data_IF_713282933273
#
_entry.id   IF_713282933273
#
_cell.length_a   1.000
_cell.length_b   1.000
_cell.length_c   1.000
_cell.angle_alpha   90.00
_cell.angle_beta   90.00
_cell.angle_gamma   90.00
#
_symmetry.space_group_name_H-M   'P 1'
#
loop_
_entity.id
_entity.type
_entity.pdbx_description
1 polymer ?
#
# COMPACT_ATOMS: atom_id res chain seq x y z
N UNK A 1 -7.51 -28.95 -6.59
CA UNK A 1 -7.57 -28.64 -5.66
C UNK A 1 -9.17 -27.78 -5.75
N UNK A 2 -10.02 -27.85 -4.69
CA UNK A 2 -11.15 -27.48 -4.13
C UNK A 2 -11.39 -26.01 -3.69
N UNK A 3 -12.91 -25.63 -4.37
CA UNK A 3 -13.22 -24.50 -3.82
C UNK A 3 -13.24 -24.01 -2.05
N UNK A 4 -12.62 -22.93 -2.04
CA UNK A 4 -12.13 -22.91 -0.68
C UNK A 4 -10.39 -23.54 -0.01
N UNK A 5 -10.33 -23.88 -0.91
CA UNK A 5 -8.69 -24.78 -0.39
C UNK A 5 -7.98 -23.42 -0.40
N UNK A 6 -6.88 -23.34 0.77
CA UNK A 6 -5.75 -22.24 0.25
C UNK A 6 -4.66 -23.00 -0.29
N UNK A 7 -4.13 -22.34 -0.67
CA UNK A 7 -2.76 -22.16 -1.65
C UNK A 7 -1.72 -21.12 -1.48
N UNK A 8 -0.38 -21.34 -1.30
CA UNK A 8 0.83 -21.02 -1.95
C UNK A 8 1.33 -21.30 -3.06
N UNK A 9 1.41 -20.11 -4.13
CA UNK A 9 1.75 -20.08 -5.21
C UNK A 9 3.09 -19.38 -5.48
N UNK A 10 3.81 -19.57 -6.24
CA UNK A 10 4.80 -18.58 -7.15
C UNK A 10 3.86 -18.45 -8.52
N UNK A 11 4.17 -17.09 -9.07
CA UNK A 11 3.41 -16.54 -10.04
C UNK A 11 4.30 -15.99 -10.79
N UNK A 12 4.45 -15.98 -12.44
CA UNK A 12 4.45 -14.66 -13.22
C UNK A 12 3.28 -14.71 -13.93
N UNK A 13 2.98 -13.59 -14.24
CA UNK A 13 1.94 -12.74 -15.16
C UNK A 13 2.63 -12.22 -16.20
N UNK A 14 2.69 -12.17 -17.38
CA UNK A 14 2.99 -11.70 -18.93
C UNK A 14 1.56 -11.16 -19.55
N UNK A 15 2.12 -10.04 -20.30
CA UNK A 15 1.21 -9.46 -20.91
C UNK A 15 1.14 -9.30 -22.49
N UNK A 16 0.31 -9.31 -23.56
CA UNK A 16 0.93 -9.22 -24.52
C UNK A 16 1.40 -10.09 -25.37
N UNK A 17 1.65 -9.91 -26.62
CA UNK A 17 2.64 -10.21 -27.89
C UNK A 17 3.72 -10.64 -27.54
N UNK A 18 4.75 -9.79 -27.02
CA UNK A 18 6.08 -9.72 -26.33
C UNK A 18 6.62 -10.38 -24.99
N UNK A 19 5.27 -10.95 -24.73
CA UNK A 19 4.69 -11.37 -23.35
C UNK A 19 5.48 -10.71 -22.36
N UNK A 20 5.44 -9.39 -21.98
CA UNK A 20 6.43 -9.10 -21.17
C UNK A 20 5.81 -9.10 -19.88
N UNK A 21 6.61 -9.09 -18.99
CA UNK A 21 6.26 -9.25 -17.45
C UNK A 21 5.77 -8.47 -16.99
N UNK A 22 5.06 -8.22 -15.84
CA UNK A 22 3.97 -7.30 -15.34
C UNK A 22 4.23 -7.05 -14.26
N UNK A 23 4.09 -8.58 -13.78
CA UNK A 23 3.72 -9.14 -11.88
C UNK A 23 4.79 -10.74 -11.64
N UNK A 24 5.01 -10.54 -10.52
CA UNK A 24 5.79 -12.00 -10.56
C UNK A 24 5.51 -11.99 -8.50
N UNK A 25 5.67 -13.25 -8.00
CA UNK A 25 6.61 -13.48 -6.31
C UNK A 25 7.44 -13.40 -6.46
N UNK A 26 8.55 -13.44 -7.53
CA UNK A 26 9.97 -13.61 -7.51
C UNK A 26 10.94 -12.47 -7.94
N UNK A 27 11.52 -12.16 -6.36
CA UNK A 27 12.25 -10.68 -6.72
C UNK A 27 13.15 -11.07 -7.63
N UNK A 28 13.82 -11.76 -7.48
CA UNK A 28 15.06 -11.99 -9.01
C UNK A 28 15.03 -11.53 -10.20
N UNK A 29 13.17 -12.12 -10.58
CA UNK A 29 12.83 -12.10 -12.13
C UNK A 29 11.89 -10.98 -12.04
N UNK A 30 11.91 -9.94 -10.88
CA UNK A 30 11.56 -8.81 -11.08
C UNK A 30 12.40 -7.60 -11.06
N UNK A 31 13.47 -7.62 -10.53
CA UNK A 31 14.46 -7.09 -10.72
C UNK A 31 15.47 -7.65 -12.33
N UNK A 32 15.45 -8.50 -13.10
CA UNK A 32 15.36 -9.20 -14.29
C UNK A 32 14.91 -8.27 -15.61
N UNK A 33 13.20 -7.82 -14.93
CA UNK A 33 12.67 -7.47 -16.25
C UNK A 33 12.49 -5.64 -15.74
N UNK A 34 12.89 -5.21 -14.63
CA UNK A 34 12.71 -3.19 -15.07
C UNK A 34 11.56 -3.34 -14.31
N UNK A 35 10.82 -4.38 -13.25
CA UNK A 35 9.26 -4.04 -12.80
C UNK A 35 9.90 -4.11 -11.02
N UNK A 36 11.07 -4.52 -10.36
CA UNK A 36 11.46 -4.36 -8.88
C UNK A 36 10.98 -3.08 -8.77
N UNK A 37 10.09 -3.34 -7.08
CA UNK A 37 9.64 -2.18 -6.40
C UNK A 37 9.79 -2.62 -5.08
N UNK A 38 11.08 -2.12 -4.13
CA UNK A 38 11.74 -2.05 -3.11
C UNK A 38 10.19 -1.77 -2.00
N UNK A 39 9.38 -1.70 -2.25
CA UNK A 39 7.85 -1.77 -0.99
C UNK A 39 7.35 -2.56 -1.56
N UNK A 40 7.71 -3.53 -2.63
CA UNK A 40 6.64 -4.84 -3.28
C UNK A 40 7.50 -6.24 -2.11
N UNK A 41 6.94 -6.80 -1.22
CA UNK A 41 7.53 -7.77 -0.57
C UNK A 41 7.23 -9.33 -1.50
N UNK A 42 8.05 -9.57 -2.03
CA UNK A 42 8.88 -11.04 -3.09
C UNK A 42 8.44 -11.78 -2.12
N UNK A 43 7.33 -12.83 -2.09
CA UNK A 43 6.94 -14.08 -1.37
C UNK A 43 5.88 -14.63 -2.27
N UNK A 44 5.64 -16.18 -1.75
CA UNK A 44 4.85 -16.97 -2.80
C UNK A 44 3.71 -16.48 -1.89
N UNK A 45 2.72 -16.08 -2.66
CA UNK A 45 1.00 -15.36 -2.80
C UNK A 45 0.11 -16.96 -1.87
N UNK A 46 -0.73 -16.34 -1.21
CA UNK A 46 -1.52 -17.20 -0.79
C UNK A 46 -2.86 -17.22 -1.79
N UNK A 47 -3.25 -17.90 -2.17
CA UNK A 47 -4.62 -17.74 -2.79
C UNK A 47 -5.55 -18.75 -2.15
N UNK A 48 -6.72 -18.12 -2.00
CA UNK A 48 -8.09 -19.33 -1.63
C UNK A 48 -8.79 -19.58 -3.22
N UNK A 49 -8.45 -20.94 -3.40
CA UNK A 49 -9.13 -21.47 -4.71
C UNK A 49 -10.93 -20.80 -4.73
N UNK A 50 -10.87 -20.64 -6.25
CA UNK A 50 -12.83 -19.98 -6.19
C UNK A 50 -13.18 -19.23 -5.90
N UNK A 51 -11.99 -18.34 -5.42
CA UNK A 51 -12.41 -16.69 -5.05
C UNK A 51 -11.68 -15.95 -6.08
N UNK A 52 -12.46 -14.33 -6.45
CA UNK A 52 -12.15 -13.45 -7.24
C UNK A 52 -10.74 -12.84 -7.37
N UNK A 53 -10.04 -13.16 -5.99
CA UNK A 53 -8.52 -12.76 -6.28
C UNK A 53 -7.71 -13.38 -7.29
N UNK A 54 -8.24 -14.58 -8.58
CA UNK A 54 -7.45 -14.65 -9.66
C UNK A 54 -8.45 -14.59 -10.60
N UNK A 55 -8.16 -14.61 -11.97
CA UNK A 55 -9.02 -14.79 -13.12
C UNK A 55 -9.70 -16.25 -12.82
N UNK A 56 -11.34 -16.29 -12.96
CA UNK A 56 -12.03 -17.97 -13.28
C UNK A 56 -11.08 -18.98 -14.23
N UNK A 57 -10.40 -18.50 -15.07
CA UNK A 57 -9.72 -19.72 -16.07
C UNK A 57 -8.66 -20.06 -15.18
N UNK A 58 -7.93 -19.62 -14.55
CA UNK A 58 -6.69 -19.61 -13.39
C UNK A 58 -7.10 -20.82 -12.31
N UNK A 59 -8.15 -20.59 -11.71
CA UNK A 59 -9.03 -20.96 -10.82
C UNK A 59 -9.32 -22.00 -11.01
N UNK A 60 -10.12 -22.62 -12.40
CA UNK A 60 -10.03 -23.75 -13.06
C UNK A 60 -8.78 -24.85 -13.43
N UNK A 61 -7.96 -23.90 -13.68
CA UNK A 61 -6.71 -24.42 -13.46
C UNK A 61 -6.00 -25.20 -12.35
N UNK A 62 -6.21 -24.02 -10.85
CA UNK A 62 -6.48 -24.76 -10.02
C UNK A 62 -6.20 -25.89 -9.49
N UNK A 63 -8.03 -25.71 -9.67
CA UNK A 63 -8.82 -26.89 -9.46
C UNK A 63 -8.11 -28.82 -10.18
N UNK A 64 -7.35 -28.33 -11.39
CA UNK A 64 -6.99 -29.46 -12.02
C UNK A 64 -5.86 -30.32 -11.39
N UNK A 65 -4.81 -29.07 -10.65
CA UNK A 65 -4.06 -29.64 -10.23
C UNK A 65 -3.44 -29.51 -8.93
N UNK A 66 -2.53 -30.62 -8.20
CA UNK A 66 -2.53 -31.00 -6.98
C UNK A 66 -0.92 -30.22 -6.64
N UNK A 67 -0.60 -30.21 -5.58
CA UNK A 67 0.72 -29.57 -4.46
C UNK A 67 1.66 -29.90 -5.53
N UNK A 68 3.21 -29.21 -5.75
CA UNK A 68 4.01 -29.20 -6.61
C UNK A 68 3.46 -29.10 -8.01
N UNK A 69 1.81 -29.23 -8.72
CA UNK A 69 1.83 -28.68 -9.66
C UNK A 69 2.19 -27.56 -10.32
N UNK A 70 2.33 -27.54 -11.89
CA UNK A 70 2.81 -25.90 -12.44
C UNK A 70 1.43 -25.97 -13.36
N UNK A 71 1.35 -25.09 -13.68
CA UNK A 71 1.01 -24.52 -15.50
C UNK A 71 0.73 -23.31 -15.69
N UNK A 72 0.71 -23.26 -17.45
CA UNK A 72 0.90 -22.22 -18.27
C UNK A 72 -0.84 -21.53 -18.46
N UNK A 73 -1.63 -20.76 -17.81
CA UNK A 73 -2.73 -20.21 -18.16
C UNK A 73 -2.52 -19.18 -19.46
N UNK A 74 -3.12 -19.10 -20.40
CA UNK A 74 -3.25 -18.02 -21.57
C UNK A 74 -4.48 -17.49 -21.31
N UNK A 75 -5.31 -16.44 -21.20
CA UNK A 75 -6.14 -15.84 -21.30
C UNK A 75 -6.35 -14.78 -22.07
N UNK A 76 -7.41 -15.03 -23.06
CA UNK A 76 -8.14 -14.09 -23.73
C UNK A 76 -8.11 -12.69 -23.25
N UNK A 77 -8.06 -11.66 -24.24
CA UNK A 77 -8.53 -10.24 -23.53
C UNK A 77 -9.68 -10.35 -22.69
N UNK A 78 -10.87 -11.03 -23.04
CA UNK A 78 -12.46 -11.24 -22.99
C UNK A 78 -12.50 -12.08 -21.44
N UNK A 79 -11.18 -13.20 -21.28
CA UNK A 79 -11.25 -13.83 -19.97
C UNK A 79 -10.54 -13.21 -18.98
N UNK A 80 -9.79 -11.81 -19.29
CA UNK A 80 -9.16 -11.19 -18.48
C UNK A 80 -9.15 -9.50 -18.01
N UNK A 81 -8.73 -8.48 -18.11
CA UNK A 81 -8.83 -7.11 -18.25
C UNK A 81 -9.91 -6.35 -19.59
N UNK A 82 -10.30 -7.65 -20.49
CA UNK A 82 -11.86 -6.95 -21.09
C UNK A 82 -11.11 -6.30 -22.78
N UNK A 83 -11.55 -6.78 -23.50
CA UNK A 83 -11.30 -6.00 -24.44
C UNK A 83 -11.10 -4.14 -24.45
N UNK A 84 -10.14 -3.86 -25.73
CA UNK A 84 -10.16 -2.03 -25.54
C UNK A 84 -11.61 -1.16 -26.08
N UNK A 85 -11.85 -0.84 -25.34
CA UNK A 85 -13.23 -0.06 -25.74
C UNK A 85 -12.84 1.01 -26.11
N UNK A 86 -13.27 1.70 -27.57
CA UNK A 86 -13.15 3.06 -28.38
C UNK A 86 -13.67 4.23 -27.49
N UNK A 87 -14.58 3.63 -26.99
CA UNK A 87 -15.55 5.03 -25.58
C UNK A 87 -14.66 5.19 -24.71
N UNK A 88 -14.16 4.93 -24.18
CA UNK A 88 -13.11 5.40 -23.20
C UNK A 88 -11.57 5.99 -23.54
N UNK A 89 -11.78 5.91 -24.98
CA UNK A 89 -10.63 7.03 -25.47
C UNK A 89 -11.41 8.45 -25.73
N UNK A 90 -11.17 9.61 -24.57
CA UNK A 90 -11.24 10.91 -24.81
C UNK A 90 -10.65 11.78 -25.22
N UNK A 91 -11.11 12.93 -25.61
CA UNK A 91 -10.37 14.16 -26.38
C UNK A 91 -10.73 15.51 -25.16
N UNK A 92 -9.63 15.33 -24.82
CA UNK A 92 -9.86 16.54 -23.73
C UNK A 92 -9.08 17.88 -24.68
N UNK A 93 -9.61 18.80 -23.99
CA UNK A 93 -8.86 20.73 -24.10
C UNK A 93 -7.77 20.44 -23.56
N UNK A 94 -6.14 20.78 -24.30
CA UNK A 94 -5.08 21.33 -23.72
C UNK A 94 -4.75 22.33 -22.16
N UNK A 95 -6.20 23.02 -22.34
CA UNK A 95 -6.59 24.50 -21.23
C UNK A 95 -6.98 23.06 -20.01
N UNK A 96 -7.81 22.06 -19.67
CA UNK A 96 -7.86 21.53 -18.93
C UNK A 96 -6.74 21.09 -17.89
N UNK A 97 -5.57 20.37 -19.25
CA UNK A 97 -4.79 20.18 -18.25
C UNK A 97 -3.66 21.23 -17.60
N UNK A 98 -3.60 22.39 -18.23
CA UNK A 98 -3.04 23.34 -18.24
C UNK A 98 -3.85 24.03 -16.33
N UNK A 99 -4.58 23.86 -16.73
CA UNK A 99 -5.13 24.31 -15.21
C UNK A 99 -5.41 23.70 -13.89
N UNK A 100 -5.01 22.66 -14.17
CA UNK A 100 -4.50 21.52 -13.21
C UNK A 100 -3.03 21.46 -13.26
N UNK A 101 -2.23 22.74 -13.64
CA UNK A 101 -0.40 22.45 -13.74
C UNK A 101 -0.18 20.87 -14.40
N UNK A 102 -0.88 20.70 -15.24
CA UNK A 102 -0.48 19.49 -15.95
C UNK A 102 0.23 19.72 -17.28
N UNK A 103 1.43 19.23 -17.57
CA UNK A 103 1.70 18.99 -19.06
C UNK A 103 1.85 17.94 -19.78
N UNK A 104 0.85 17.80 -20.78
CA UNK A 104 0.92 16.53 -20.81
C UNK A 104 1.41 15.42 -21.73
N UNK A 105 2.16 14.66 -21.78
CA UNK A 105 3.42 13.72 -22.51
C UNK A 105 2.52 12.68 -23.00
N UNK A 106 2.59 12.34 -24.25
CA UNK A 106 2.69 11.24 -25.06
C UNK A 106 2.89 9.76 -23.89
N UNK A 107 2.02 8.97 -23.48
CA UNK A 107 2.61 7.99 -23.15
C UNK A 107 2.52 7.89 -21.77
N UNK A 108 2.48 9.27 -20.97
CA UNK A 108 2.36 9.40 -19.57
C UNK A 108 0.90 9.13 -18.61
N UNK A 109 0.64 8.63 -17.72
CA UNK A 109 -0.28 8.73 -16.88
C UNK A 109 -0.81 9.65 -16.28
N UNK A 110 -1.68 10.38 -16.46
CA UNK A 110 -2.97 11.35 -15.82
C UNK A 110 -3.77 11.04 -15.30
N UNK A 111 -4.31 12.25 -14.21
CA UNK A 111 -5.35 12.51 -12.87
C UNK A 111 -5.96 13.16 -13.80
N UNK A 112 -7.39 13.03 -14.67
CA UNK A 112 -8.02 14.19 -15.27
C UNK A 112 -9.70 13.98 -14.67
N UNK A 113 -10.10 14.89 -13.80
CA UNK A 113 -11.53 14.79 -13.27
C UNK A 113 -11.61 13.75 -12.88
N UNK A 114 -10.57 13.21 -11.58
CA UNK A 114 -10.56 12.03 -10.55
C UNK A 114 -10.74 10.59 -11.25
N UNK A 115 -10.23 10.47 -12.93
CA UNK A 115 -10.22 9.57 -13.45
C UNK A 115 -8.36 9.45 -14.00
N UNK A 116 -7.94 8.25 -13.42
CA UNK A 116 -6.74 8.15 -14.07
C UNK A 116 -6.52 7.68 -15.81
N UNK A 117 -5.97 7.82 -16.60
CA UNK A 117 -5.76 7.67 -17.73
C UNK A 117 -4.54 8.18 -18.07
N UNK A 118 -4.47 7.31 -19.69
CA UNK A 118 -2.59 7.28 -20.35
C UNK A 118 -3.01 8.40 -21.58
N UNK A 119 -2.06 9.29 -21.94
CA UNK A 119 -2.18 10.43 -22.71
C UNK A 119 -1.75 9.24 -23.75
N UNK A 120 -2.27 9.51 -24.93
CA UNK A 120 -1.87 8.75 -26.31
C UNK A 120 -1.03 9.69 -27.39
N UNK A 121 -2.10 10.59 -27.43
CA UNK A 121 -1.55 11.76 -27.97
C UNK A 121 -1.88 13.34 -27.54
N UNK A 122 -0.83 14.34 -27.62
CA UNK A 122 -1.37 15.75 -27.69
C UNK A 122 -1.21 16.15 -29.17
N UNK A 123 -1.86 17.52 -29.24
CA UNK A 123 -1.54 18.10 -30.38
C UNK A 123 -2.48 19.39 -30.26
N UNK A 124 -2.01 20.20 -30.88
CA UNK A 124 -2.57 21.63 -30.76
C UNK A 124 -4.00 21.71 -30.01
N UNK A 125 -3.85 22.15 -29.43
CA UNK A 125 -5.55 22.38 -28.29
C UNK A 125 -5.92 21.31 -27.82
N UNK A 126 -5.26 20.07 -28.17
CA UNK A 126 -6.05 18.86 -28.47
C UNK A 126 -5.41 17.67 -27.51
N UNK A 127 -5.96 17.10 -26.42
CA UNK A 127 -5.10 15.57 -25.57
C UNK A 127 -5.86 14.74 -25.78
N UNK A 128 -5.46 13.46 -26.25
CA UNK A 128 -6.48 12.32 -26.40
C UNK A 128 -5.81 11.43 -25.46
N UNK A 129 -6.61 11.04 -24.40
CA UNK A 129 -6.40 10.13 -23.32
C UNK A 129 -7.18 8.50 -23.31
N UNK A 130 -6.60 7.97 -22.56
CA UNK A 130 -7.37 6.62 -22.89
C UNK A 130 -7.46 6.10 -21.24
N UNK A 131 -8.88 5.82 -20.56
CA UNK A 131 -9.00 5.82 -19.77
C UNK A 131 -9.55 3.94 -19.16
N UNK A 132 -9.26 3.38 -20.37
CA UNK A 132 -9.36 1.75 -20.35
C UNK A 132 -8.11 1.02 -19.49
N UNK A 133 -8.15 0.02 -18.91
CA UNK A 133 -6.97 -0.42 -18.15
C UNK A 133 -6.31 -0.92 -18.69
N UNK A 134 -4.64 -0.57 -18.35
CA UNK A 134 -3.80 -0.80 -18.71
C UNK A 134 -3.01 -2.10 -19.98
N UNK A 135 -3.89 -3.18 -19.34
CA UNK A 135 -3.92 -4.69 -20.22
C UNK A 135 -5.03 -5.23 -20.99
N UNK A 136 -6.15 -3.64 -21.20
CA UNK A 136 -7.29 -4.27 -21.98
C UNK A 136 -6.82 -4.70 -23.45
N UNK A 137 -7.10 -5.46 -23.79
CA UNK A 137 -7.26 -5.85 -24.64
C UNK A 137 -6.49 -6.59 -25.59
N UNK A 138 -5.29 -6.88 -24.60
CA UNK A 138 -4.08 -8.00 -24.37
C UNK A 138 -4.20 -9.02 -24.05
N UNK A 139 -3.82 -10.27 -24.41
CA UNK A 139 -3.62 -11.54 -23.91
C UNK A 139 -2.68 -11.26 -22.47
N UNK A 140 -3.46 -12.17 -21.84
CA UNK A 140 -2.20 -12.34 -20.42
C UNK A 140 -2.09 -13.90 -20.25
N UNK A 141 -0.70 -14.23 -20.11
CA UNK A 141 -0.13 -15.78 -19.69
C UNK A 141 0.44 -15.32 -17.95
N UNK A 142 -0.68 -16.46 -17.82
CA UNK A 142 -0.40 -16.44 -16.15
C UNK A 142 0.47 -18.20 -15.63
N UNK A 143 1.69 -17.88 -15.36
CA UNK A 143 2.60 -19.02 -15.46
C UNK A 143 2.44 -19.56 -13.79
N UNK A 144 1.96 -20.55 -12.91
CA UNK A 144 2.07 -20.45 -11.53
C UNK A 144 3.12 -22.02 -11.12
N UNK A 145 3.06 -22.26 -10.03
CA UNK A 145 3.97 -23.39 -9.08
C UNK A 145 2.99 -23.56 -7.85
N UNK A 146 1.90 -24.37 -7.64
CA UNK A 146 1.84 -24.67 -6.40
C UNK A 146 2.50 -24.84 -5.55
N UNK A 147 3.05 -24.22 -4.86
CA UNK A 147 4.28 -24.83 -3.44
C UNK A 147 3.31 -25.70 -2.51
N UNK A 148 2.04 -25.53 -1.92
CA UNK A 148 1.72 -26.07 -0.57
C UNK A 148 0.35 -25.73 -0.64
N UNK A 149 -0.33 -26.73 0.08
CA UNK A 149 -1.80 -26.59 0.15
C UNK A 149 -2.03 -26.46 2.04
N UNK A 150 -2.35 -25.15 1.88
CA UNK A 150 -2.74 -24.68 3.60
C UNK A 150 -3.64 -25.43 4.22
N UNK A 151 -3.87 -26.51 5.07
CA UNK A 151 -4.98 -27.76 5.53
C UNK A 151 -5.03 -27.23 7.02
N UNK A 152 -3.86 -26.31 8.12
CA UNK A 152 -4.29 -26.70 9.52
C UNK A 152 -5.15 -25.10 9.65
N UNK A 153 -5.69 -24.92 10.61
CA UNK A 153 -6.71 -23.95 10.66
C UNK A 153 -5.36 -22.73 11.34
N UNK A 154 -4.88 -22.76 12.06
CA UNK A 154 -3.63 -21.97 12.02
C UNK A 154 -3.21 -21.18 10.88
N UNK A 155 -2.21 -22.26 10.13
CA UNK A 155 -1.64 -21.89 9.03
C UNK A 155 -2.78 -20.79 8.18
N UNK A 156 -4.31 -21.18 7.82
CA UNK A 156 -5.08 -20.54 7.10
C UNK A 156 -5.62 -19.26 8.11
N UNK A 157 -5.26 -19.38 9.58
CA UNK A 157 -5.94 -18.19 9.79
C UNK A 157 -4.36 -17.22 9.63
N UNK A 158 -3.21 -17.29 9.84
CA UNK A 158 -2.11 -16.79 9.18
C UNK A 158 -2.26 -15.97 8.13
N UNK A 159 -2.39 -16.60 6.95
CA UNK A 159 -2.62 -16.05 5.29
C UNK A 159 -3.84 -15.47 5.43
N UNK A 160 -4.68 -15.32 6.26
CA UNK A 160 -5.96 -14.21 6.09
C UNK A 160 -5.14 -13.36 6.95
N UNK A 161 -4.27 -13.03 8.13
CA UNK A 161 -3.83 -12.42 8.51
C UNK A 161 -3.14 -11.20 7.27
N UNK A 162 -2.04 -12.37 6.72
CA UNK A 162 -1.31 -11.58 5.32
C UNK A 162 -2.19 -11.01 4.55
N UNK A 163 -3.36 -11.45 4.21
CA UNK A 163 -4.11 -10.93 2.59
C UNK A 163 -4.69 -9.75 3.81
N UNK A 164 -5.24 -9.62 4.86
CA UNK A 164 -6.28 -8.81 5.21
C UNK A 164 -4.86 -6.89 5.40
N UNK A 165 -4.08 -7.50 6.15
CA UNK A 165 -3.06 -6.73 6.95
C UNK A 165 -1.48 -7.03 6.50
N UNK A 166 -1.00 -5.97 5.56
CA UNK A 166 -0.09 -6.31 4.88
C UNK A 166 1.91 -6.17 5.83
N UNK A 167 1.23 -6.41 7.26
CA UNK A 167 2.69 -6.45 7.82
C UNK A 167 3.05 -7.85 8.13
N UNK A 168 4.39 -7.68 8.28
CA UNK A 168 4.72 -9.04 8.69
C UNK A 168 3.80 -10.23 9.51
N UNK A 169 3.23 -10.94 8.73
CA UNK A 169 2.27 -11.89 9.46
C UNK A 169 2.79 -12.74 10.97
N UNK A 170 4.76 -13.30 10.58
CA UNK A 170 4.93 -13.90 11.89
C UNK A 170 5.07 -12.78 12.89
N UNK A 171 4.85 -11.23 12.97
CA UNK A 171 4.44 -10.62 14.33
C UNK A 171 3.45 -10.79 15.05
N UNK A 172 2.47 -11.93 14.53
CA UNK A 172 1.44 -11.78 14.67
C UNK A 172 1.13 -13.57 15.50
N UNK A 173 1.09 -13.60 17.26
CA UNK A 173 0.94 -15.11 17.19
C UNK A 173 -1.02 -15.56 17.37
N UNK A 174 -0.16 -17.12 16.32
CA UNK A 174 -1.93 -17.42 16.20
C UNK A 174 -1.72 -18.77 17.28
N UNK A 175 -2.94 -19.25 18.02
CA UNK A 175 -3.19 -20.43 18.76
C UNK A 175 -4.44 -20.95 18.33
N UNK A 176 -4.53 -22.20 18.17
CA UNK A 176 -5.77 -22.76 18.25
C UNK A 176 -6.04 -23.61 18.77
N UNK A 177 -7.03 -23.37 19.67
CA UNK A 177 -7.03 -24.42 20.87
C UNK A 177 -8.64 -24.91 20.29
N UNK A 178 -8.69 -26.05 20.26
CA UNK A 178 -10.06 -26.96 19.98
C UNK A 178 -11.03 -25.65 19.08
N UNK A 179 -12.06 -25.08 19.38
CA UNK A 179 -12.88 -24.22 18.64
C UNK A 179 -13.06 -23.15 18.72
N UNK A 180 -11.86 -22.44 19.26
CA UNK A 180 -11.41 -21.16 19.40
C UNK A 180 -10.01 -21.12 18.90
N UNK A 181 -9.90 -19.82 17.87
CA UNK A 181 -8.45 -19.41 17.16
C UNK A 181 -8.32 -17.84 17.81
N UNK A 182 -7.41 -18.38 19.03
CA UNK A 182 -6.30 -16.89 19.26
C UNK A 182 -5.36 -15.73 18.77
N UNK A 183 -5.82 -14.76 18.37
CA UNK A 183 -4.62 -14.18 17.89
C UNK A 183 -4.29 -12.72 18.55
N UNK A 184 -3.03 -13.15 18.85
CA UNK A 184 -2.24 -11.95 19.89
C UNK A 184 -1.68 -11.05 18.98
N UNK A 185 -2.19 -9.45 18.78
CA UNK A 185 -2.21 -8.66 18.50
C UNK A 185 -0.42 -7.86 18.64
N UNK A 186 0.38 -7.62 17.63
CA UNK A 186 1.77 -7.03 18.16
C UNK A 186 1.56 -5.48 18.58
N UNK A 187 2.12 -4.75 19.32
CA UNK A 187 2.22 -3.64 19.93
C UNK A 187 2.24 -2.80 18.62
N UNK A 188 3.10 -2.34 17.82
CA UNK A 188 3.08 -1.33 17.03
C UNK A 188 1.80 -1.45 16.03
N UNK A 189 1.15 -2.57 16.07
CA UNK A 189 -0.37 -2.64 15.31
C UNK A 189 -1.20 -2.33 16.28
N UNK A 190 -1.51 -2.29 17.04
CA UNK A 190 -2.54 -1.99 17.96
C UNK A 190 -3.25 -0.33 17.61
N UNK A 191 -2.44 0.37 17.33
CA UNK A 191 -3.06 1.71 17.34
C UNK A 191 -2.50 2.48 15.45
N UNK A 192 -2.40 1.30 14.85
CA UNK A 192 -2.14 1.63 13.55
C UNK A 192 -3.71 1.79 12.74
N UNK A 193 -3.99 2.86 12.12
CA UNK A 193 -5.62 2.87 11.51
C UNK A 193 -5.98 2.10 10.61
N UNK A 194 -4.65 1.09 9.92
CA UNK A 194 -4.96 0.82 8.55
C UNK A 194 -5.94 -0.29 9.73
N UNK A 195 -4.93 -1.37 10.72
CA UNK A 195 -5.46 -2.46 11.69
C UNK A 195 -6.83 -2.37 11.63
N UNK A 196 -7.30 -0.98 12.41
CA UNK A 196 -9.02 -0.95 12.63
C UNK A 196 -9.93 -1.65 11.58
N UNK A 197 -9.42 -0.88 9.97
CA UNK A 197 -9.83 -1.20 8.84
C UNK A 197 -10.26 -2.71 8.63
N UNK A 198 -8.66 -3.26 9.05
CA UNK A 198 -8.55 -5.23 8.07
C UNK A 198 -8.52 -6.18 9.54
N UNK A 199 -8.74 -5.71 10.58
CA UNK A 199 -9.81 -6.22 11.58
C UNK A 199 -11.18 -6.50 11.45
N UNK A 200 -11.65 -5.83 10.80
CA UNK A 200 -13.58 -5.95 10.61
C UNK A 200 -13.24 -6.83 9.24
N UNK A 201 -12.46 -6.46 8.07
CA UNK A 201 -12.57 -7.73 7.19
C UNK A 201 -11.62 -8.96 7.42
N UNK A 202 -10.63 -9.37 8.26
CA UNK A 202 -9.87 -10.22 8.88
C UNK A 202 -11.35 -11.31 9.74
N UNK A 203 -11.99 -10.64 10.85
CA UNK A 203 -13.14 -11.35 11.38
C UNK A 203 -14.13 -11.73 10.47
N UNK A 204 -14.31 -11.31 9.10
CA UNK A 204 -15.39 -11.65 8.45
C UNK A 204 -14.73 -12.97 7.50
N UNK A 205 -13.93 -12.98 7.62
CA UNK A 205 -13.02 -13.95 6.51
C UNK A 205 -12.69 -14.89 7.56
N UNK A 206 -12.01 -15.10 8.48
CA UNK A 206 -11.72 -16.05 9.55
C UNK A 206 -13.03 -17.01 9.86
N UNK A 207 -14.80 -16.36 9.96
CA UNK A 207 -15.52 -16.75 10.58
C UNK A 207 -16.30 -17.74 9.02
N UNK A 208 -15.67 -16.90 7.73
CA UNK A 208 -16.36 -17.64 6.33
C UNK A 208 -15.65 -18.88 6.21
N UNK A 209 -14.11 -18.82 5.99
CA UNK A 209 -13.31 -19.64 5.70
C UNK A 209 -12.83 -20.85 6.71
N UNK A 210 -13.02 -20.90 8.21
CA UNK A 210 -13.01 -21.43 9.29
C UNK A 210 -14.50 -21.43 10.30
N UNK A 211 -15.65 -21.75 9.09
CA UNK A 211 -16.68 -22.30 10.24
C UNK A 211 -17.14 -22.76 11.20
N UNK A 212 -17.42 -22.51 12.46
CA UNK A 212 -17.95 -22.84 13.58
C UNK A 212 -16.86 -22.62 14.60
N UNK A 213 -15.66 -21.78 14.05
CA UNK A 213 -14.61 -21.47 15.14
C UNK A 213 -15.13 -20.03 15.92
N UNK A 214 -14.70 -19.64 17.30
CA UNK A 214 -14.90 -18.73 17.93
C UNK A 214 -13.43 -17.87 17.65
N UNK A 215 -13.59 -16.48 17.04
CA UNK A 215 -12.37 -15.67 17.03
C UNK A 215 -11.70 -15.10 18.14
N UNK A 216 -10.84 -15.28 19.00
CA UNK A 216 -10.42 -14.23 19.70
C UNK A 216 -9.11 -13.15 19.44
N UNK A 217 -9.45 -12.22 19.29
CA UNK A 217 -8.21 -10.72 19.21
C UNK A 217 -7.72 -10.36 20.14
N UNK A 218 -6.73 -10.58 20.57
CA UNK A 218 -5.98 -10.29 21.90
C UNK A 218 -5.17 -9.50 21.77
N UNK A 219 -5.40 -8.23 22.87
CA UNK A 219 -4.74 -6.52 22.99
C UNK A 219 -3.86 -6.87 24.08
N UNK A 220 -2.99 -7.08 24.17
CA UNK A 220 -2.18 -6.39 25.60
C UNK A 220 -1.55 -5.49 25.79
N UNK A 221 -1.90 -4.57 26.66
CA UNK A 221 -1.27 -3.36 26.95
C UNK A 221 -0.21 -3.64 28.42
N UNK A 222 0.95 -3.59 28.24
CA UNK A 222 1.82 -3.70 29.39
C UNK A 222 1.71 -2.26 30.12
N UNK A 223 2.34 -2.32 31.45
CA UNK A 223 2.31 -0.74 32.39
C UNK A 223 3.28 -0.13 31.70
N UNK A 224 3.58 1.17 31.36
CA UNK A 224 4.59 2.13 31.11
C UNK A 224 5.36 2.08 32.04
N UNK A 225 7.01 1.51 31.49
CA UNK A 225 7.86 1.44 32.83
C UNK A 225 8.25 2.67 33.25
N UNK A 226 7.93 3.63 34.20
CA UNK A 226 8.20 4.28 34.58
C UNK A 226 9.71 4.86 34.44
N UNK A 227 10.49 6.36 34.09
CA UNK A 227 11.23 6.79 33.55
C UNK A 227 12.40 6.16 34.68
N UNK A 228 12.87 5.69 35.31
CA UNK A 228 14.51 5.28 36.06
C UNK A 228 14.77 6.43 36.60
N UNK A 229 14.44 7.29 37.35
CA UNK A 229 15.31 8.67 38.18
C UNK A 229 16.60 8.58 37.80
N UNK A 230 17.30 8.87 37.37
CA UNK A 230 19.05 8.73 37.45
C UNK A 230 18.91 9.29 38.74
N UNK A 231 19.18 8.56 39.94
CA UNK A 231 19.68 9.43 41.71
C UNK A 231 20.87 10.44 41.26
N UNK A 232 20.42 11.69 41.54
CA UNK A 232 22.13 12.42 40.98
C UNK A 232 23.17 11.62 42.03
N UNK A 233 24.39 11.48 41.61
CA UNK A 233 25.45 10.71 42.59
C UNK A 233 25.64 11.89 43.51
N UNK A 234 25.69 11.78 44.38
CA UNK A 234 26.58 12.12 45.15
C UNK A 234 27.88 12.20 45.65
N UNK A 235 28.65 13.20 44.90
CA UNK A 235 30.19 13.65 45.16
C UNK A 235 30.31 13.75 46.51
N UNK A 236 30.89 12.95 47.33
CA UNK A 236 31.69 13.07 48.14
C UNK A 236 32.50 14.37 48.26
N UNK A 237 32.08 15.39 49.42
CA UNK A 237 32.92 16.09 49.32
C UNK A 237 34.48 15.83 49.92
N UNK A 238 35.88 16.52 49.46
CA UNK A 238 36.87 16.36 50.11
C UNK A 238 37.49 18.27 50.13
N UNK A 239 37.48 18.43 51.63
CA UNK A 239 37.65 19.46 51.98
C UNK A 239 39.07 20.17 51.28
N UNK A 240 39.71 21.33 51.34
CA UNK A 240 40.68 22.31 51.60
C UNK A 240 41.62 23.12 50.23
N UNK A 241 40.87 24.19 51.06
CA UNK A 241 41.67 25.80 51.15
C UNK A 241 41.47 26.77 50.19
N UNK A 242 40.75 27.97 50.84
CA UNK A 242 40.86 29.05 50.49
C UNK A 242 42.55 29.79 50.65
N UNK A 243 43.15 31.17 50.27
CA UNK A 243 42.19 31.91 49.60
C UNK A 243 42.19 33.21 48.54
N UNK A 244 41.95 34.26 48.23
CA UNK A 244 42.36 35.77 47.85
C UNK A 244 41.97 36.21 46.29
N UNK A 245 41.08 37.18 46.75
CA UNK A 245 41.28 37.85 45.43
C UNK A 245 41.44 38.43 44.34
N UNK A 246 41.04 39.37 43.27
CA UNK A 246 40.65 40.94 43.52
C UNK A 246 39.37 40.69 42.11
N UNK A 247 38.06 41.62 42.04
CA UNK A 247 37.92 42.67 41.58
C UNK A 247 37.94 42.61 40.33
N UNK A 248 37.05 43.53 39.32
CA UNK A 248 36.12 44.25 38.51
C UNK A 248 35.63 43.81 37.37
N UNK A 249 34.49 43.96 37.53
CA UNK A 249 33.90 44.87 36.80
C UNK A 249 33.78 45.63 35.36
N UNK A 250 32.87 45.42 35.12
CA UNK A 250 31.30 46.56 34.39
C UNK A 250 31.15 45.88 33.21
N UNK A 251 29.93 46.12 32.96
CA UNK A 251 28.96 46.55 32.51
C UNK A 251 27.91 46.36 30.98
N UNK A 252 26.82 46.04 31.25
CA UNK A 252 26.20 46.94 29.75
C UNK A 252 26.20 46.65 28.33
N UNK A 253 25.56 46.29 28.27
CA UNK A 253 23.49 46.65 27.45
C UNK A 253 22.83 45.49 26.70
N UNK A 254 21.63 45.31 27.41
CA UNK A 254 20.68 45.40 26.28
C UNK A 254 20.10 46.94 26.06
N UNK A 255 19.30 47.03 25.45
CA UNK A 255 18.60 46.39 24.01
C UNK A 255 17.61 47.28 22.78
N UNK A 256 17.12 46.40 21.94
CA UNK A 256 16.96 47.30 20.77
C UNK A 256 15.36 46.52 19.96
N UNK A 257 14.45 46.97 20.56
CA UNK A 257 13.27 46.74 20.24
C UNK A 257 13.09 47.95 18.64
N UNK A 258 12.56 46.85 17.28
CA UNK A 258 12.21 48.38 17.17
C UNK A 258 11.03 47.55 15.92
N UNK A 259 9.64 48.22 16.54
CA UNK A 259 8.43 47.69 15.70
C UNK A 259 8.20 48.51 14.24
N UNK A 260 7.80 48.72 13.41
CA UNK A 260 6.70 49.53 12.52
C UNK A 260 6.85 49.43 11.44
N UNK A 261 5.88 48.87 10.21
CA UNK A 261 4.84 50.04 9.84
C UNK A 261 3.96 48.67 8.80
N UNK A 262 2.70 48.69 8.73
CA UNK A 262 1.52 48.63 7.89
C UNK A 262 1.75 49.55 6.93
N UNK A 263 1.22 49.11 5.83
CA UNK A 263 0.89 50.26 4.92
C UNK A 263 -0.66 49.41 3.78
N UNK A 264 -1.36 49.85 4.24
CA UNK A 264 -2.64 49.94 3.59
C UNK A 264 -2.53 50.33 2.39
N UNK A 265 -3.03 50.35 1.25
CA UNK A 265 -4.06 50.89 -0.14
C UNK A 265 -5.10 50.47 -0.23
N UNK A 266 -6.23 51.30 -0.12
CA UNK A 266 -7.29 50.94 -1.05
C UNK A 266 -7.33 51.72 -2.31
N UNK A 267 -7.98 50.98 -3.13
CA UNK A 267 -8.41 51.78 -4.20
C UNK A 267 -9.82 50.71 -4.74
N UNK A 268 -11.03 51.09 -4.58
CA UNK A 268 -12.48 50.77 -4.89
C UNK A 268 -12.69 51.06 -6.43
N UNK A 269 -13.48 51.02 -7.26
CA UNK A 269 -13.88 50.33 -8.00
C UNK A 269 -14.31 50.99 -9.71
N UNK A 270 -14.50 50.61 -10.91
CA UNK A 270 -15.31 51.83 -12.16
C UNK A 270 -16.27 50.45 -12.67
N UNK A 271 -17.21 51.07 -13.02
CA UNK A 271 -17.90 50.78 -13.30
C UNK A 271 -18.33 50.94 -14.89
N UNK A 272 -19.11 50.18 -15.58
CA UNK A 272 -19.95 50.62 -16.93
C UNK A 272 -19.35 50.49 -18.07
N UNK A 273 -20.01 49.93 -19.38
CA UNK A 273 -20.85 50.41 -20.36
C UNK A 273 -20.98 49.09 -21.30
N UNK A 274 -22.50 49.16 -21.85
CA UNK A 274 -22.77 48.30 -22.87
C UNK A 274 -22.24 48.65 -23.64
N UNK A 275 -23.18 47.43 -24.88
CA UNK A 275 -23.68 47.69 -26.32
C UNK A 275 -22.76 46.98 -26.92
N UNK A 276 -23.06 46.21 -27.51
CA UNK A 276 -23.65 45.65 -28.95
C UNK A 276 -23.60 44.52 -29.17
#
# INVERSE_FOLDING_TARGET
MNDGDFIKVDYEMRVGDEKKLVSTSKEQLAKENDIFDDKHAYHPTVIIVGTDQVFKKINESFKSHSEGGEDEVTMTPDESYGARDPKNIKVHSYIEFKRQNIDPVPGQEVLINHRRGKVLSVTPGRVLVDYNHAYAGKTVYYKYTILEKISDDKGKAQSLISMNYPVNEDKFNVSVEGDVIKIEIPEETKFDPVWVEAKFHLVNDLRKYLPGKTVQLVETYLPQEEPKTEEPATTESAEGNKPEEEQKASETSQPGNTEEKTEEAKNEPVEKDQAQ
#
